data_IF_081585642935
#
_entry.id   IF_081585642935
#
_cell.length_a   1.000
_cell.length_b   1.000
_cell.length_c   1.000
_cell.angle_alpha   90.00
_cell.angle_beta   90.00
_cell.angle_gamma   90.00
#
_symmetry.space_group_name_H-M   'P 1'
#
loop_
_entity.id
_entity.type
_entity.pdbx_description
1 polymer ?
#
# COMPACT_ATOMS: atom_id res chain seq x y z
N UNK A 1 3.94 -2.89 14.76
CA UNK A 1 5.72 -2.74 14.60
C UNK A 1 5.56 -3.35 13.06
N UNK A 2 6.44 -2.92 12.02
CA UNK A 2 6.86 -2.87 10.64
C UNK A 2 8.17 -4.03 10.99
N UNK A 3 7.77 -4.79 9.80
CA UNK A 3 9.08 -5.98 10.14
C UNK A 3 8.66 -6.90 8.84
N UNK A 4 9.92 -7.74 7.89
CA UNK A 4 9.65 -8.41 7.22
C UNK A 4 8.69 -9.29 6.99
N UNK A 5 7.60 -9.57 7.79
CA UNK A 5 6.26 -10.28 7.72
C UNK A 5 5.16 -9.60 7.79
N UNK A 6 5.50 -8.50 7.92
CA UNK A 6 4.32 -7.55 7.65
C UNK A 6 3.93 -7.35 5.91
N UNK A 7 2.22 -7.60 6.12
CA UNK A 7 1.79 -7.68 4.64
C UNK A 7 1.68 -5.58 4.17
N UNK A 8 1.79 -5.39 3.74
CA UNK A 8 1.44 -4.26 2.45
C UNK A 8 0.85 -4.37 1.43
N UNK A 9 -0.22 -3.50 1.71
CA UNK A 9 -1.35 -3.54 0.09
C UNK A 9 -1.52 -2.04 0.16
N UNK A 10 -1.37 -1.58 -1.31
CA UNK A 10 -1.55 -0.74 -1.92
C UNK A 10 -2.89 -0.72 -2.93
N UNK A 11 -4.13 0.25 -2.62
CA UNK A 11 -5.29 0.40 -3.29
C UNK A 11 -4.69 1.60 -4.22
N UNK A 12 -5.19 1.54 -5.39
CA UNK A 12 -5.26 2.51 -6.30
C UNK A 12 -6.04 2.46 -7.53
N UNK A 13 -6.52 3.59 -8.26
CA UNK A 13 -7.08 3.33 -9.49
C UNK A 13 -6.42 3.64 -11.02
N UNK A 14 -5.42 4.08 -10.55
CA UNK A 14 -4.28 3.72 -12.10
C UNK A 14 -3.51 3.29 -12.40
N UNK A 15 -2.54 3.14 -13.65
CA UNK A 15 -1.65 2.43 -13.75
C UNK A 15 -0.34 2.08 -12.90
N UNK A 16 0.06 0.86 -12.06
CA UNK A 16 0.85 1.16 -10.76
C UNK A 16 2.09 0.84 -12.27
N UNK A 17 2.02 0.08 -13.19
CA UNK A 17 3.92 0.57 -13.87
C UNK A 17 3.60 1.10 -15.13
N UNK A 18 2.91 1.96 -15.28
CA UNK A 18 2.66 3.35 -15.83
C UNK A 18 2.93 4.83 -15.68
N UNK A 19 3.58 4.78 -14.15
CA UNK A 19 3.78 5.61 -13.43
C UNK A 19 5.13 6.27 -13.77
N UNK A 20 5.77 6.92 -14.73
CA UNK A 20 7.13 7.22 -15.39
C UNK A 20 7.48 8.54 -14.05
N UNK A 21 7.06 9.18 -12.84
CA UNK A 21 7.38 9.80 -12.38
C UNK A 21 8.08 9.45 -11.19
N UNK A 22 8.31 8.18 -11.03
CA UNK A 22 8.89 7.26 -10.03
C UNK A 22 7.63 7.50 -8.34
N UNK A 23 6.22 7.70 -8.61
CA UNK A 23 5.23 7.95 -7.92
C UNK A 23 5.35 7.85 -6.17
N UNK A 24 5.81 5.98 -6.75
CA UNK A 24 5.93 5.31 -5.72
C UNK A 24 6.87 4.58 -5.41
N UNK A 25 7.83 5.11 -5.83
CA UNK A 25 9.48 5.04 -5.22
C UNK A 25 9.76 5.36 -4.28
N UNK A 26 8.91 5.73 -3.09
CA UNK A 26 9.33 6.20 -1.68
C UNK A 26 8.94 4.64 -0.88
N UNK A 27 7.66 4.76 -1.06
CA UNK A 27 6.54 3.14 -0.95
C UNK A 27 7.78 1.80 -1.54
N UNK A 28 8.53 1.58 -2.47
CA UNK A 28 9.47 1.24 -2.54
C UNK A 28 10.76 0.99 -1.75
N UNK A 29 11.46 2.00 -1.50
CA UNK A 29 12.16 2.12 -0.59
C UNK A 29 11.72 1.53 0.91
N UNK A 30 10.69 2.32 1.28
CA UNK A 30 10.20 1.81 2.44
C UNK A 30 10.38 0.03 2.92
N UNK A 31 9.54 -0.40 1.34
CA UNK A 31 9.41 -1.99 1.70
C UNK A 31 11.08 -2.90 1.42
N UNK A 32 12.10 -1.95 0.58
CA UNK A 32 13.65 -2.66 1.15
C UNK A 32 13.87 -2.12 2.08
N UNK A 33 13.82 -1.45 2.68
CA UNK A 33 14.44 -0.50 3.98
C UNK A 33 13.92 -1.41 5.52
N UNK A 34 13.01 -2.05 5.36
CA UNK A 34 12.26 -3.17 5.95
C UNK A 34 12.04 -4.30 6.24
N UNK A 35 12.96 -4.63 4.96
CA UNK A 35 13.16 -5.93 4.47
C UNK A 35 11.90 -7.17 4.49
N UNK A 36 11.05 -6.04 4.36
CA UNK A 36 9.51 -6.60 3.81
C UNK A 36 9.75 -7.42 2.55
N UNK A 37 9.62 -8.88 2.73
CA UNK A 37 9.12 -10.03 1.56
C UNK A 37 8.68 -9.74 0.42
N UNK A 38 8.76 -9.69 -0.81
CA UNK A 38 8.22 -9.24 -1.67
C UNK A 38 6.53 -10.02 -2.34
N UNK A 39 6.67 -11.23 -1.72
CA UNK A 39 5.40 -11.86 -1.78
C UNK A 39 4.60 -11.43 -0.75
N UNK A 40 4.86 -10.28 0.16
CA UNK A 40 4.14 -9.72 0.93
C UNK A 40 3.32 -8.12 0.97
N UNK A 41 4.05 -7.80 -0.18
CA UNK A 41 4.07 -6.71 -0.96
C UNK A 41 2.80 -6.91 -2.45
N UNK A 42 1.25 -6.52 -1.97
CA UNK A 42 0.42 -6.42 -2.89
C UNK A 42 -0.27 -5.12 -3.73
N UNK A 43 -0.06 -5.19 -4.57
CA UNK A 43 -0.92 -4.28 -5.74
C UNK A 43 -2.41 -4.76 -5.90
N UNK A 44 -3.34 -3.86 -5.55
CA UNK A 44 -4.54 -4.17 -6.00
C UNK A 44 -5.07 -2.86 -6.79
N UNK A 45 -4.94 -2.92 -8.12
CA UNK A 45 -5.53 -1.97 -8.93
C UNK A 45 -7.28 -1.91 -9.03
N UNK A 46 -7.94 -1.00 -8.16
CA UNK A 46 -9.87 -1.66 -7.62
C UNK A 46 -10.30 -1.48 -8.94
N UNK A 47 -10.12 -0.77 -9.94
CA UNK A 47 -10.54 -0.75 -11.34
C UNK A 47 -11.27 -2.59 -11.85
N UNK A 48 -9.86 -3.08 -11.82
CA UNK A 48 -9.96 -4.66 -12.56
C UNK A 48 -10.96 -5.45 -11.21
N UNK A 49 -11.16 -5.17 -10.30
CA UNK A 49 -12.05 -6.17 -9.76
C UNK A 49 -12.58 -5.13 -8.21
N UNK A 50 -14.07 -6.23 -8.47
CA UNK A 50 -15.39 -5.12 -7.82
C UNK A 50 -14.94 -5.24 -6.26
N UNK A 51 -14.70 -6.54 -5.89
CA UNK A 51 -14.00 -7.30 -4.42
C UNK A 51 -13.04 -5.95 -4.08
N UNK A 52 -11.95 -5.50 -4.75
CA UNK A 52 -11.27 -4.83 -4.33
C UNK A 52 -11.60 -2.92 -3.91
N UNK A 53 -12.22 -2.89 -4.91
CA UNK A 53 -13.61 -1.74 -4.44
C UNK A 53 -13.78 -1.22 -3.18
N UNK A 54 -14.87 -2.72 -3.17
CA UNK A 54 -15.08 -2.79 -1.83
C UNK A 54 -14.81 -2.75 -0.67
N UNK A 55 -13.34 -3.49 -1.03
CA UNK A 55 -11.95 -3.44 0.05
C UNK A 55 -11.81 -1.73 0.34
N UNK A 56 -11.33 -1.36 -0.22
CA UNK A 56 -10.91 -0.08 -0.58
C UNK A 56 -11.99 1.26 0.22
N UNK A 57 -13.19 0.47 -0.43
CA UNK A 57 -14.05 1.62 0.52
C UNK A 57 -14.59 1.76 1.47
N UNK A 58 -14.55 0.56 2.16
CA UNK A 58 -14.28 -0.10 3.36
C UNK A 58 -13.51 0.68 4.47
N UNK A 59 -12.30 1.39 3.79
CA UNK A 59 -11.81 2.25 4.62
C UNK A 59 -11.98 3.44 4.99
N UNK A 60 -12.54 4.03 4.21
CA UNK A 60 -13.29 5.18 4.06
C UNK A 60 -12.62 6.47 4.13
N UNK A 61 -11.10 5.98 3.42
CA UNK A 61 -9.95 6.70 3.07
C UNK A 61 -9.82 7.16 1.59
N UNK A 62 -9.06 8.47 1.02
CA UNK A 62 -8.88 8.36 0.19
C UNK A 62 -7.76 7.54 -1.31
N UNK A 63 -7.95 7.58 -2.24
CA UNK A 63 -7.34 6.86 -2.94
C UNK A 63 -5.73 7.55 -3.75
N UNK A 64 -4.61 7.13 -3.97
CA UNK A 64 -4.35 6.05 -3.34
C UNK A 64 -4.01 5.14 -1.53
N UNK A 65 -3.91 4.11 -1.59
CA UNK A 65 -4.09 4.12 -0.22
C UNK A 65 -3.53 2.87 0.32
N UNK A 66 -2.64 2.49 1.59
CA UNK A 66 -1.83 1.41 1.62
C UNK A 66 -2.48 1.48 2.88
N UNK A 67 -2.32 -0.17 3.37
CA UNK A 67 -2.35 -0.60 4.26
C UNK A 67 -1.49 -1.58 4.63
N UNK A 68 -1.22 -1.74 6.10
CA UNK A 68 -0.01 -2.64 6.32
C UNK A 68 -0.67 -3.28 7.68
N UNK A 69 -0.61 -4.69 7.42
CA UNK A 69 -1.01 -5.38 8.33
C UNK A 69 0.41 -6.42 9.11
N UNK A 70 0.16 -6.61 10.10
CA UNK A 70 1.32 -7.05 10.69
C UNK A 70 0.78 -8.41 11.28
N UNK A 71 1.74 -9.59 11.45
CA UNK A 71 1.34 -11.01 11.80
C UNK A 71 0.50 -11.10 12.98
N UNK A 72 0.49 -10.17 14.02
CA UNK A 72 -0.24 -10.43 15.35
C UNK A 72 -1.90 -9.80 14.97
N UNK A 73 -2.32 -9.16 13.83
CA UNK A 73 -3.51 -8.67 13.03
C UNK A 73 -3.28 -7.56 13.42
N UNK A 74 -2.65 -6.92 13.61
CA UNK A 74 -2.91 -5.50 14.04
C UNK A 74 -2.65 -4.38 12.56
N UNK A 75 -3.17 -3.99 12.63
CA UNK A 75 -3.75 -3.56 10.66
C UNK A 75 -3.49 -1.32 11.15
N UNK A 76 -3.22 -0.82 10.28
CA UNK A 76 -3.13 0.61 9.86
C UNK A 76 -3.39 0.54 8.56
N UNK A 77 -4.39 1.40 7.99
CA UNK A 77 -4.86 2.15 6.65
C UNK A 77 -4.39 3.36 6.50
N UNK A 78 -3.49 4.01 5.63
CA UNK A 78 -3.39 5.46 5.28
C UNK A 78 -3.48 5.85 4.14
N UNK A 79 -3.81 7.24 3.61
CA UNK A 79 -3.67 7.69 2.41
C UNK A 79 -1.88 7.65 2.23
N UNK A 80 -1.31 7.58 0.28
CA UNK A 80 -0.48 7.39 0.27
C UNK A 80 0.07 8.79 0.60
N UNK A 81 -0.63 9.95 0.57
CA UNK A 81 -0.22 11.16 0.80
C UNK A 81 0.54 10.89 2.47
N UNK A 82 -0.11 10.68 3.28
CA UNK A 82 -0.24 10.48 4.41
C UNK A 82 1.35 9.77 4.74
N UNK A 83 1.23 8.66 4.01
CA UNK A 83 2.43 8.08 4.29
C UNK A 83 4.04 9.00 3.64
N UNK A 84 3.89 9.33 2.56
CA UNK A 84 4.65 10.39 2.07
C UNK A 84 5.18 11.20 3.06
N UNK A 85 4.30 11.83 4.02
CA UNK A 85 4.71 13.15 4.83
C UNK A 85 5.21 12.63 5.93
N UNK A 86 5.01 10.84 6.46
CA UNK A 86 5.64 10.04 7.24
C UNK A 86 7.17 10.10 6.69
N UNK A 87 7.59 9.82 6.05
CA UNK A 87 8.84 9.78 5.06
C UNK A 87 9.75 10.93 5.10
N UNK A 88 9.25 12.53 5.56
CA UNK A 88 10.11 12.89 5.52
C UNK A 88 11.03 13.41 7.04
#
# INVERSE_FOLDING_TARGET
MINQDTKVTLYLKECYGCDRAGKYTPLHQFIINHQIKLTNFIIKRIELNPTWQQEANSFDIELPLVVFKNVDGEREAITYSEFLDRQK
#
